data_IF_039736571191
#
_entry.id   IF_039736571191
#
_cell.length_a   1.000
_cell.length_b   1.000
_cell.length_c   1.000
_cell.angle_alpha   90.00
_cell.angle_beta   90.00
_cell.angle_gamma   90.00
#
_symmetry.space_group_name_H-M   'P 1'
#
loop_
_entity.id
_entity.type
_entity.pdbx_description
1 polymer ?
#
# COMPACT_ATOMS: atom_id res chain seq x y z
N UNK A 1 22.42 6.08 -4.38
CA UNK A 1 20.89 6.46 -4.40
C UNK A 1 20.62 5.75 -2.96
N UNK A 2 19.56 6.44 -2.25
CA UNK A 2 19.58 6.37 -0.48
C UNK A 2 17.72 4.63 -1.11
N UNK A 3 17.98 3.89 -0.40
CA UNK A 3 16.75 3.12 0.00
C UNK A 3 16.22 3.59 0.69
N UNK A 4 14.67 3.10 0.30
CA UNK A 4 13.47 3.86 1.50
C UNK A 4 13.11 2.62 1.50
N UNK A 5 12.49 2.33 2.92
CA UNK A 5 10.97 1.38 3.41
C UNK A 5 10.44 2.13 3.43
N UNK A 6 9.10 2.14 2.76
CA UNK A 6 7.60 2.59 2.87
C UNK A 6 6.79 1.82 3.73
N UNK A 7 6.33 1.98 5.00
CA UNK A 7 5.45 1.32 5.59
C UNK A 7 4.14 2.06 5.28
N UNK A 8 3.16 1.58 4.75
CA UNK A 8 1.85 1.79 4.28
C UNK A 8 0.82 1.67 4.90
N UNK A 9 -0.34 2.29 5.59
CA UNK A 9 -1.52 1.55 6.07
C UNK A 9 -2.41 2.28 4.78
N UNK A 10 -3.59 1.41 4.67
CA UNK A 10 -4.23 2.11 3.69
C UNK A 10 -5.93 1.63 4.45
N UNK A 11 -6.69 2.41 3.96
CA UNK A 11 -8.33 2.12 5.11
C UNK A 11 -9.81 2.22 4.34
N UNK A 12 -10.43 1.77 4.40
CA UNK A 12 -11.80 1.70 3.73
C UNK A 12 -12.09 1.29 2.48
N UNK A 13 -11.27 0.31 1.88
CA UNK A 13 -11.10 0.18 0.92
C UNK A 13 -12.22 -1.40 0.72
N UNK A 14 -12.88 -1.04 -0.72
CA UNK A 14 -14.77 -1.79 -0.52
C UNK A 14 -14.14 -3.21 -1.14
N UNK A 15 -14.60 -4.00 -0.53
CA UNK A 15 -14.47 -5.61 -0.77
C UNK A 15 -15.80 -6.72 -0.80
N UNK A 16 -16.01 -7.41 -1.67
CA UNK A 16 -17.22 -7.92 -1.36
C UNK A 16 -16.67 -9.79 -0.96
N UNK A 17 -17.74 -9.77 0.20
CA UNK A 17 -17.54 -11.07 1.22
C UNK A 17 -19.05 -11.20 1.42
N UNK A 18 -18.95 -12.71 0.83
CA UNK A 18 -20.42 -13.60 1.16
C UNK A 18 -21.51 -12.42 0.12
N UNK A 19 -21.65 -11.72 -0.88
CA UNK A 19 -22.25 -10.94 -1.78
C UNK A 19 -22.71 -9.71 -0.99
N UNK A 20 -22.08 -9.34 0.20
CA UNK A 20 -21.93 -7.87 1.31
C UNK A 20 -21.21 -7.10 0.53
N UNK A 21 -21.28 -5.92 0.73
CA UNK A 21 -20.02 -4.87 0.79
C UNK A 21 -19.73 -4.62 2.20
N UNK A 22 -18.20 -4.98 2.19
CA UNK A 22 -17.45 -5.02 3.49
C UNK A 22 -15.98 -4.05 3.18
N UNK A 23 -15.55 -3.56 4.49
CA UNK A 23 -14.94 -2.23 4.33
C UNK A 23 -13.76 -3.39 4.72
N UNK A 24 -12.15 -3.14 4.34
CA UNK A 24 -11.40 -3.38 4.28
C UNK A 24 -10.11 -2.11 4.71
N UNK A 25 -9.17 -2.48 5.51
CA UNK A 25 -7.96 -1.81 5.87
C UNK A 25 -6.40 -3.20 4.97
N UNK A 26 -5.86 -2.26 4.82
CA UNK A 26 -4.33 -2.96 4.46
C UNK A 26 -2.92 -2.22 4.90
N UNK A 27 -2.05 -2.96 5.46
CA UNK A 27 -0.66 -2.44 5.35
C UNK A 27 0.17 -3.30 4.44
N UNK A 28 1.15 -2.23 3.89
CA UNK A 28 1.98 -2.28 2.41
C UNK A 28 3.20 -1.84 2.84
N UNK A 29 4.11 -2.71 2.63
CA UNK A 29 5.68 -2.65 2.53
C UNK A 29 6.25 -2.16 1.34
N UNK A 30 6.83 -1.28 1.18
CA UNK A 30 7.71 -1.25 -0.26
C UNK A 30 9.04 -0.48 0.03
N UNK A 31 10.06 -1.09 -0.76
CA UNK A 31 11.27 -0.71 -1.06
C UNK A 31 11.71 0.19 -1.87
N UNK A 32 11.82 1.70 -1.75
CA UNK A 32 12.10 2.15 -2.71
C UNK A 32 13.56 2.69 -2.84
N UNK A 33 14.25 2.24 -4.04
CA UNK A 33 15.52 3.20 -4.84
C UNK A 33 15.46 4.81 -4.78
N UNK A 34 15.50 5.77 -4.07
CA UNK A 34 15.15 6.79 -4.86
C UNK A 34 16.36 8.33 -4.27
N UNK A 35 15.60 9.27 -4.76
CA UNK A 35 16.84 10.31 -4.61
C UNK A 35 16.89 11.15 -3.47
N UNK A 36 15.06 11.22 -3.08
CA UNK A 36 14.57 11.84 -2.20
C UNK A 36 13.49 11.03 -1.45
N UNK A 37 13.00 11.71 0.01
CA UNK A 37 11.51 11.25 0.21
C UNK A 37 10.59 11.06 -0.43
N UNK A 38 10.45 12.40 -1.04
CA UNK A 38 9.40 12.92 -2.35
C UNK A 38 9.21 11.66 -3.44
N UNK A 39 10.13 11.58 -3.74
CA UNK A 39 10.32 10.82 -5.00
C UNK A 39 10.07 9.24 -4.50
N UNK A 40 10.46 9.01 -3.18
CA UNK A 40 10.25 7.56 -2.88
C UNK A 40 8.87 7.52 -2.52
N UNK A 41 8.33 8.66 -2.38
CA UNK A 41 6.59 8.70 -2.13
C UNK A 41 5.97 8.40 -3.26
N UNK A 42 5.97 8.94 -4.27
CA UNK A 42 5.53 8.56 -5.23
C UNK A 42 5.45 7.86 -6.06
N UNK A 43 6.84 6.96 -6.38
CA UNK A 43 7.02 5.57 -6.77
C UNK A 43 6.31 4.68 -6.10
N UNK A 44 6.28 5.16 -4.62
CA UNK A 44 5.54 4.03 -4.03
C UNK A 44 4.21 3.80 -4.23
N UNK A 45 3.80 5.02 -4.18
CA UNK A 45 2.49 5.26 -4.52
C UNK A 45 1.56 4.53 -6.07
N UNK A 46 2.53 4.73 -6.90
CA UNK A 46 2.48 4.74 -8.53
C UNK A 46 2.75 2.67 -8.19
N UNK A 47 3.56 2.18 -8.10
CA UNK A 47 3.57 0.42 -7.80
C UNK A 47 2.55 0.16 -7.28
N UNK A 48 1.87 0.89 -5.82
CA UNK A 48 0.57 0.27 -4.93
C UNK A 48 -0.25 0.85 -6.36
N UNK A 49 -0.72 1.50 -6.83
CA UNK A 49 -1.73 1.56 -8.18
C UNK A 49 -1.65 0.52 -8.84
N UNK A 50 -0.56 -0.10 -9.11
CA UNK A 50 -1.00 -1.24 -10.31
C UNK A 50 -0.51 -2.39 -9.84
N UNK A 51 -1.21 -2.69 -8.71
CA UNK A 51 -1.06 -4.07 -8.02
C UNK A 51 -2.60 -4.46 -8.50
N UNK A 52 -2.75 -5.51 -9.35
CA UNK A 52 -4.26 -6.02 -9.48
C UNK A 52 -4.25 -6.85 -8.24
N UNK A 53 -3.82 -6.93 -7.16
CA UNK A 53 -4.67 -7.21 -5.86
C UNK A 53 -5.70 -6.08 -5.41
N UNK A 54 -5.49 -4.45 -5.72
CA UNK A 54 -5.91 -3.69 -5.28
C UNK A 54 -6.67 -3.20 -6.70
N UNK A 55 -6.87 -3.57 -7.76
CA UNK A 55 -7.94 -3.39 -8.69
C UNK A 55 -9.78 -3.61 -8.22
N UNK A 56 -10.23 -2.13 -7.91
CA UNK A 56 -11.52 -2.30 -6.92
C UNK A 56 -12.48 -1.87 -8.55
N UNK A 57 -13.24 -2.88 -9.09
CA UNK A 57 -14.26 -2.76 -10.10
C UNK A 57 -14.96 -1.26 -9.71
N UNK A 58 -15.31 -0.31 -11.08
CA UNK A 58 -15.41 1.21 -11.08
C UNK A 58 -17.02 0.91 -10.25
N UNK A 59 -17.93 -0.06 -10.11
CA UNK A 59 -19.00 -0.14 -9.35
C UNK A 59 -18.83 0.41 -7.54
N UNK A 60 -17.46 -0.10 -7.71
CA UNK A 60 -17.66 -0.32 -5.84
C UNK A 60 -16.58 0.58 -5.21
N UNK A 61 -16.02 1.31 -6.26
CA UNK A 61 -15.25 2.60 -6.09
C UNK A 61 -15.74 3.80 -5.14
N UNK A 62 -15.13 3.80 -4.17
CA UNK A 62 -15.88 5.18 -3.24
C UNK A 62 -14.05 5.62 -2.80
N UNK A 63 -14.92 6.79 -2.58
CA UNK A 63 -14.17 8.44 -1.74
C UNK A 63 -13.65 8.39 -0.38
N UNK A 64 -13.90 7.21 -0.24
CA UNK A 64 -13.67 7.07 1.44
C UNK A 64 -12.41 6.42 1.75
N UNK A 65 -12.19 5.63 1.01
CA UNK A 65 -10.88 5.10 0.35
C UNK A 65 -9.51 5.91 0.96
N UNK A 66 -8.93 5.42 1.81
CA UNK A 66 -7.86 5.91 2.37
C UNK A 66 -6.52 5.52 2.36
N UNK A 67 -5.02 5.98 1.90
CA UNK A 67 -4.22 5.55 2.33
C UNK A 67 -2.92 6.60 2.45
N UNK A 68 -1.99 6.43 3.71
CA UNK A 68 -1.05 6.90 4.21
C UNK A 68 0.27 6.49 4.57
N UNK A 69 1.04 6.99 4.11
CA UNK A 69 2.35 6.59 4.95
C UNK A 69 2.45 6.98 6.50
N UNK A 70 2.94 5.26 6.98
CA UNK A 70 2.85 4.97 8.23
C UNK A 70 4.38 5.74 9.20
N UNK A 71 5.31 5.00 8.45
CA UNK A 71 6.49 5.00 8.33
C UNK A 71 7.15 5.14 6.99
N UNK A 72 8.09 6.30 7.14
CA UNK A 72 9.12 6.48 5.90
C UNK A 72 11.05 6.16 6.45
N UNK A 73 11.76 4.96 6.17
CA UNK A 73 12.83 4.63 6.97
C UNK A 73 13.77 4.97 5.83
N UNK A 74 14.48 6.01 5.57
CA UNK A 74 15.89 6.54 4.65
C UNK A 74 17.39 4.80 5.41
N UNK A 75 17.46 3.63 4.33
CA UNK A 75 18.71 3.09 4.95
C UNK A 75 19.46 2.95 3.89
N UNK A 76 20.48 1.49 4.45
CA UNK A 76 21.42 1.16 3.54
C UNK A 76 20.58 0.33 2.34
N UNK A 77 21.21 -0.52 1.10
CA UNK A 77 20.77 -1.69 0.30
C UNK A 77 20.46 -2.42 1.35
N UNK A 78 19.57 -3.05 1.78
CA UNK A 78 18.72 -3.85 1.92
C UNK A 78 19.16 -4.96 1.18
N UNK A 79 20.30 -6.02 1.88
CA UNK A 79 20.69 -7.48 1.30
C UNK A 79 19.53 -8.34 1.64
N UNK A 80 18.65 -8.83 0.83
CA UNK A 80 18.11 -10.40 0.76
C UNK A 80 16.20 -9.45 1.48
N UNK A 81 15.99 -8.87 1.15
CA UNK A 81 13.95 -9.11 1.01
C UNK A 81 13.85 -9.06 -0.62
N UNK A 82 13.08 -10.08 -0.84
CA UNK A 82 12.29 -10.24 -2.24
C UNK A 82 11.94 -8.65 -2.17
N UNK A 83 11.64 -7.88 -3.45
CA UNK A 83 10.91 -6.82 -4.09
C UNK A 83 9.53 -6.90 -3.79
N UNK A 84 9.30 -5.94 -2.76
CA UNK A 84 7.54 -5.56 -2.74
C UNK A 84 6.58 -6.86 -2.68
N UNK A 85 7.10 -7.82 -1.94
CA UNK A 85 5.62 -8.76 -1.71
C UNK A 85 4.90 -8.77 -0.60
N UNK A 86 3.89 -8.33 -1.14
CA UNK A 86 2.47 -8.70 -0.21
C UNK A 86 2.23 -7.79 0.74
N UNK A 87 0.68 -7.70 1.20
CA UNK A 87 -0.41 -7.08 1.80
C UNK A 87 -0.37 -8.06 2.91
N UNK A 88 -0.61 -7.27 3.87
CA UNK A 88 -1.79 -7.62 5.47
C UNK A 88 -2.97 -7.26 5.34
N UNK A 89 -3.98 -7.84 4.96
CA UNK A 89 -5.13 -6.92 4.80
C UNK A 89 -6.04 -7.06 6.59
N UNK A 90 -6.55 -6.17 6.93
CA UNK A 90 -8.07 -6.64 8.40
C UNK A 90 -9.30 -6.23 8.14
N UNK A 91 -10.09 -6.39 8.33
CA UNK A 91 -11.51 -5.99 8.74
C UNK A 91 -11.48 -4.96 9.34
N UNK A 92 -12.65 -4.17 9.12
CA UNK A 92 -12.58 -2.32 9.31
C UNK A 92 -13.67 -2.92 10.52
N UNK A 93 -13.70 -2.26 11.84
CA UNK A 93 -14.50 -2.38 12.73
C UNK A 93 -14.79 -3.68 13.67
N UNK A 94 -13.94 -4.27 13.98
CA UNK A 94 -13.34 -5.42 14.64
C UNK A 94 -13.02 -4.74 15.99
#
# INVERSE_FOLDING_TARGET
MPFFRCLICAENFPVIVAAETAAIGFHATRFIAAATTGAAMVIALERLRQEEALEIPARLRTEDARGFFEQMVEGGPTTARPPDSGFTSFIMGS
#
